data_IF_635535318329
#
_entry.id   IF_635535318329
#
_cell.length_a   1.000
_cell.length_b   1.000
_cell.length_c   1.000
_cell.angle_alpha   90.00
_cell.angle_beta   90.00
_cell.angle_gamma   90.00
#
_symmetry.space_group_name_H-M   'P 1'
#
loop_
_entity.id
_entity.type
_entity.pdbx_description
1 polymer ?
#
# COMPACT_ATOMS: atom_id res chain seq x y z
N UNK A 1 26.00 -0.96 -5.14
CA UNK A 1 26.83 -1.90 -4.81
C UNK A 1 25.54 -2.22 -3.37
N UNK A 2 25.27 -3.45 -3.03
CA UNK A 2 24.38 -3.53 -2.39
C UNK A 2 24.88 -4.35 -0.54
N UNK A 3 25.22 -3.18 0.20
CA UNK A 3 25.30 -3.92 1.68
C UNK A 3 24.41 -4.27 2.45
N UNK A 4 23.65 -5.22 3.03
CA UNK A 4 22.24 -5.55 3.93
C UNK A 4 22.94 -6.08 5.16
N UNK A 5 22.42 -5.17 6.40
CA UNK A 5 22.95 -5.97 7.73
C UNK A 5 21.77 -5.91 8.51
N UNK A 6 21.21 -7.60 8.51
CA UNK A 6 20.37 -7.95 9.31
C UNK A 6 20.61 -7.77 10.47
N UNK A 7 20.00 -7.04 11.32
CA UNK A 7 19.30 -6.51 12.78
C UNK A 7 18.53 -7.74 13.27
N UNK A 8 18.25 -7.84 14.45
CA UNK A 8 16.93 -8.86 15.00
C UNK A 8 15.69 -8.45 14.89
N UNK A 9 15.42 -6.73 14.26
CA UNK A 9 14.20 -6.48 14.16
C UNK A 9 14.05 -5.27 12.52
N UNK A 10 15.00 -5.57 12.12
CA UNK A 10 15.23 -4.48 10.92
C UNK A 10 16.32 -4.71 10.16
N UNK A 11 15.90 -4.64 8.80
CA UNK A 11 16.96 -4.44 8.00
C UNK A 11 17.52 -3.33 7.23
N UNK A 12 19.18 -3.05 7.44
CA UNK A 12 20.21 -2.01 7.22
C UNK A 12 20.28 -2.11 5.48
N UNK A 13 20.40 -0.98 5.06
CA UNK A 13 21.03 -0.87 3.54
C UNK A 13 21.58 0.56 3.16
N UNK A 14 22.76 -0.36 2.71
CA UNK A 14 23.56 1.18 2.24
C UNK A 14 23.67 0.84 0.84
N UNK A 15 22.97 1.83 -0.17
CA UNK A 15 22.70 1.35 -1.47
C UNK A 15 22.43 2.88 -2.23
N UNK A 16 22.84 2.36 -3.39
CA UNK A 16 22.14 3.50 -5.02
C UNK A 16 20.70 3.56 -5.34
N UNK A 17 20.31 1.86 -5.38
CA UNK A 17 19.05 1.50 -5.75
C UNK A 17 18.73 0.93 -4.46
N UNK A 18 17.56 1.22 -4.01
CA UNK A 18 16.86 -0.05 -3.01
C UNK A 18 16.06 -0.05 -3.84
N UNK A 19 15.86 -1.55 -3.05
CA UNK A 19 14.23 -1.98 -3.52
C UNK A 19 12.97 -1.39 -3.04
N UNK A 20 12.17 -1.35 -3.59
CA UNK A 20 11.15 -0.45 -3.28
C UNK A 20 9.71 -1.13 -2.61
N UNK A 21 9.49 -2.49 -2.89
CA UNK A 21 8.52 -3.60 -2.84
C UNK A 21 9.01 -4.67 -1.91
N UNK A 22 8.41 -5.46 -0.81
CA UNK A 22 8.88 -6.57 -0.54
C UNK A 22 9.44 -7.96 -1.04
N UNK A 23 8.69 -8.23 -2.60
CA UNK A 23 9.41 -9.02 -3.32
C UNK A 23 11.22 -8.88 -3.85
N UNK A 24 11.35 -7.40 -4.20
CA UNK A 24 12.54 -6.92 -3.98
C UNK A 24 13.55 -6.84 -3.13
N UNK A 25 12.57 -6.70 -2.13
CA UNK A 25 13.59 -6.86 -0.57
C UNK A 25 14.29 -8.35 -0.66
N UNK A 26 13.50 -8.96 -0.92
CA UNK A 26 13.72 -10.62 -0.28
C UNK A 26 14.26 -11.12 -1.64
N UNK A 27 14.15 -10.89 -2.78
CA UNK A 27 15.70 -11.45 -3.54
C UNK A 27 16.75 -10.71 -3.08
N UNK A 28 16.86 -9.74 -3.11
CA UNK A 28 17.74 -9.06 -2.53
C UNK A 28 18.96 -9.35 -1.44
N UNK A 29 17.72 -9.90 -0.34
CA UNK A 29 17.93 -10.39 0.91
C UNK A 29 18.69 -11.68 0.61
N UNK A 30 17.96 -12.53 -0.91
CA UNK A 30 17.87 -14.04 -0.58
C UNK A 30 17.78 -14.70 0.46
N UNK A 31 16.10 -14.53 0.91
CA UNK A 31 14.77 -14.73 1.89
C UNK A 31 13.78 -14.64 1.39
N UNK A 32 13.31 -16.27 1.90
CA UNK A 32 11.75 -16.05 1.59
C UNK A 32 10.91 -14.98 2.21
N UNK A 33 9.86 -14.64 2.04
CA UNK A 33 8.71 -13.74 2.61
C UNK A 33 8.64 -14.08 3.68
N UNK A 34 8.69 -15.15 4.36
CA UNK A 34 8.09 -15.65 5.54
C UNK A 34 8.82 -16.02 6.63
N UNK A 35 9.97 -15.51 6.48
CA UNK A 35 11.14 -15.41 7.07
C UNK A 35 12.24 -14.12 6.85
N UNK A 36 11.64 -12.98 6.40
CA UNK A 36 11.57 -11.65 6.47
C UNK A 36 11.32 -11.23 7.76
N UNK A 37 12.44 -10.86 8.37
CA UNK A 37 12.65 -9.62 9.50
C UNK A 37 12.30 -8.62 9.16
N UNK A 38 11.40 -7.66 9.71
CA UNK A 38 11.34 -6.13 9.10
C UNK A 38 9.97 -5.71 9.83
N UNK A 39 9.65 -4.89 10.43
CA UNK A 39 9.75 -4.24 11.42
C UNK A 39 8.44 -2.75 11.11
N UNK A 40 7.20 -2.80 11.81
CA UNK A 40 6.58 -1.52 11.17
C UNK A 40 6.73 -0.66 11.71
N UNK A 41 7.00 0.63 10.61
CA UNK A 41 7.08 2.21 10.83
C UNK A 41 6.81 2.63 12.17
N UNK A 42 5.16 2.61 12.18
CA UNK A 42 4.29 3.09 13.11
C UNK A 42 4.44 2.51 14.61
N UNK A 43 3.94 1.20 15.02
CA UNK A 43 4.28 0.52 16.26
C UNK A 43 5.17 -0.36 16.18
N UNK A 44 6.79 -0.19 15.71
CA UNK A 44 7.91 -0.67 15.64
C UNK A 44 7.83 -2.40 16.15
N UNK A 45 7.11 -3.06 16.06
CA UNK A 45 6.51 -4.63 15.96
C UNK A 45 7.34 -4.97 14.46
N UNK A 46 7.75 -6.35 14.66
CA UNK A 46 8.34 -6.93 14.06
C UNK A 46 7.17 -7.86 12.86
N UNK A 47 6.73 -7.42 11.83
CA UNK A 47 5.63 -7.76 10.67
C UNK A 47 5.36 -9.48 11.15
N UNK A 48 4.22 -9.88 11.48
CA UNK A 48 3.87 -11.38 11.30
C UNK A 48 3.75 -12.26 9.71
N UNK A 49 4.19 -13.30 9.46
CA UNK A 49 4.18 -13.87 8.32
C UNK A 49 2.66 -13.19 7.51
N UNK A 50 1.48 -13.26 8.26
CA UNK A 50 -0.17 -13.04 7.47
C UNK A 50 0.40 -11.24 7.25
N UNK A 51 0.96 -10.59 7.96
CA UNK A 51 0.92 -9.20 7.67
C UNK A 51 1.97 -8.92 6.30
N UNK A 52 2.96 -9.64 6.20
CA UNK A 52 3.98 -10.02 5.29
C UNK A 52 3.32 -9.89 4.27
N UNK A 53 2.62 -11.08 4.01
CA UNK A 53 1.52 -11.41 2.89
C UNK A 53 1.10 -10.28 2.32
N UNK A 54 -0.17 -9.76 3.30
CA UNK A 54 -0.79 -8.88 2.96
C UNK A 54 -0.33 -7.84 2.76
N UNK A 55 0.41 -7.14 2.89
CA UNK A 55 1.65 -5.96 2.54
C UNK A 55 2.28 -6.03 1.20
N UNK A 56 2.29 -7.28 0.58
CA UNK A 56 3.00 -7.85 -0.72
C UNK A 56 1.76 -8.03 -1.34
N UNK A 57 0.56 -8.36 -0.88
CA UNK A 57 -0.53 -8.67 -2.10
C UNK A 57 -1.46 -7.04 -2.11
N UNK A 58 -1.20 -6.20 -1.30
CA UNK A 58 -1.39 -5.36 -1.58
C UNK A 58 -0.86 -4.05 -2.68
N UNK A 59 0.32 -4.33 -3.03
CA UNK A 59 1.20 -3.93 -3.35
C UNK A 59 2.13 -2.54 -2.65
N UNK A 60 2.25 -2.50 -1.36
CA UNK A 60 2.20 -1.38 -0.98
C UNK A 60 4.11 -1.32 -0.83
N UNK A 61 4.41 0.09 -1.20
CA UNK A 61 6.51 0.09 -1.18
C UNK A 61 6.84 0.10 -0.10
N UNK A 62 7.70 -0.50 0.54
CA UNK A 62 8.49 -0.66 1.66
C UNK A 62 9.40 1.01 1.75
N UNK A 63 9.13 1.47 2.86
CA UNK A 63 9.52 2.89 3.29
C UNK A 63 10.92 2.74 4.39
N UNK A 64 11.64 3.50 3.67
CA UNK A 64 13.20 4.00 4.16
C UNK A 64 13.14 5.07 4.93
N UNK A 65 13.68 4.71 6.19
CA UNK A 65 13.84 5.86 7.26
C UNK A 65 15.23 5.47 7.64
N UNK A 66 16.25 7.00 8.17
CA UNK A 66 17.35 6.47 8.52
C UNK A 66 18.50 4.84 8.00
N UNK A 67 18.36 4.82 7.16
CA UNK A 67 18.69 3.33 6.27
C UNK A 67 18.42 2.32 6.57
N UNK A 68 17.19 2.07 7.18
CA UNK A 68 16.15 1.24 7.64
C UNK A 68 15.12 1.15 6.93
N UNK A 69 14.87 -0.30 6.13
CA UNK A 69 13.74 -0.72 5.61
C UNK A 69 12.72 -0.80 6.94
N UNK A 70 11.39 -0.67 6.33
CA UNK A 70 10.11 -0.38 7.30
C UNK A 70 9.39 -0.88 6.61
N UNK A 71 7.96 -1.72 6.74
CA UNK A 71 6.75 -1.85 6.46
C UNK A 71 5.81 -1.13 7.47
N UNK A 72 4.57 -1.37 7.02
CA UNK A 72 3.46 -1.93 8.02
C UNK A 72 2.54 -2.65 8.06
N UNK A 73 2.41 -3.05 9.87
CA UNK A 73 1.24 -4.15 9.82
C UNK A 73 0.07 -3.79 9.47
N UNK A 74 -0.93 -4.98 8.86
CA UNK A 74 -2.39 -4.50 8.62
C UNK A 74 -3.23 -3.73 9.67
N UNK A 75 -2.98 -4.33 11.29
CA UNK A 75 -3.59 -3.01 11.98
C UNK A 75 -2.91 -1.55 11.89
N UNK A 76 -1.96 -1.45 11.62
CA UNK A 76 -1.57 -0.04 11.45
C UNK A 76 -2.19 0.56 10.04
N UNK A 77 -2.00 -0.02 8.97
CA UNK A 77 -2.73 0.03 7.41
C UNK A 77 -3.99 0.83 8.03
N UNK A 78 -5.03 -0.45 8.75
CA UNK A 78 -5.97 0.41 8.79
C UNK A 78 -6.58 1.09 9.66
N UNK A 79 -5.76 1.96 10.69
CA UNK A 79 -5.74 2.99 11.51
C UNK A 79 -5.50 4.36 10.64
N UNK A 80 -4.76 3.59 9.76
CA UNK A 80 -3.79 5.12 8.38
C UNK A 80 -4.64 5.54 7.85
N UNK A 81 -5.77 4.29 7.03
CA UNK A 81 -6.37 4.65 6.08
C UNK A 81 -8.02 5.54 6.76
N UNK A 82 -8.08 4.90 8.02
CA UNK A 82 -9.08 5.38 8.57
C UNK A 82 -8.77 6.86 9.29
N UNK A 83 -7.46 7.40 9.84
CA UNK A 83 -7.59 8.42 9.93
C UNK A 83 -7.37 9.63 8.69
N UNK A 84 -7.12 9.26 7.60
CA UNK A 84 -6.41 10.11 6.20
C UNK A 84 -8.33 10.21 5.64
N UNK A 85 -9.08 9.05 6.03
CA UNK A 85 -10.68 9.49 5.55
C UNK A 85 -11.27 10.86 6.57
N UNK A 86 -10.84 10.49 7.61
CA UNK A 86 -11.59 11.30 8.47
C UNK A 86 -10.93 12.78 8.50
N UNK A 87 -9.44 12.67 8.48
CA UNK A 87 -8.51 14.04 8.24
C UNK A 87 -8.29 14.74 6.98
N UNK A 88 -8.26 13.91 5.96
CA UNK A 88 -7.90 14.58 4.77
C UNK A 88 -8.66 14.12 3.88
N UNK A 89 -9.85 14.08 4.14
CA UNK A 89 -11.06 13.68 2.76
C UNK A 89 -11.02 15.07 2.03
N UNK A 90 -10.93 15.31 0.50
CA UNK A 90 -10.82 16.30 -0.15
C UNK A 90 -12.46 16.58 -0.86
N UNK A 91 -12.82 15.05 -1.98
CA UNK A 91 -13.66 15.55 -2.24
C UNK A 91 -14.43 14.04 -3.02
N UNK A 92 -15.25 14.00 -4.06
CA UNK A 92 -15.57 12.85 -4.62
C UNK A 92 -16.08 12.92 -5.97
N UNK A 93 -15.60 11.88 -7.07
CA UNK A 93 -16.12 11.99 -8.34
C UNK A 93 -16.65 11.17 -8.80
N UNK A 94 -17.61 10.83 -10.01
CA UNK A 94 -17.67 9.73 -10.90
C UNK A 94 -16.53 9.04 -11.63
N UNK A 95 -16.44 8.07 -12.03
CA UNK A 95 -15.43 7.68 -12.76
C UNK A 95 -15.25 8.56 -14.11
N UNK A 96 -16.35 8.82 -15.12
CA UNK A 96 -16.28 9.41 -16.21
C UNK A 96 -15.36 10.60 -16.27
N UNK A 97 -16.17 11.80 -14.85
CA UNK A 97 -15.58 13.00 -14.59
C UNK A 97 -14.16 12.81 -14.13
N UNK A 98 -13.58 12.10 -13.44
CA UNK A 98 -12.04 11.17 -12.91
C UNK A 98 -11.10 11.20 -14.01
N UNK A 99 -11.87 10.72 -14.91
CA UNK A 99 -10.95 10.46 -16.20
C UNK A 99 -10.82 12.12 -17.13
N UNK A 100 -11.65 12.50 -17.02
CA UNK A 100 -11.91 14.20 -17.31
C UNK A 100 -10.74 14.84 -16.77
N UNK A 101 -11.03 15.03 -15.48
CA UNK A 101 -9.88 15.66 -14.46
C UNK A 101 -8.38 15.21 -14.48
N UNK A 102 -8.15 14.12 -14.82
CA UNK A 102 -6.66 13.79 -14.75
C UNK A 102 -6.19 13.39 -16.14
N UNK A 103 -6.82 13.20 -17.25
CA UNK A 103 -6.45 13.11 -18.63
C UNK A 103 -5.97 11.97 -18.91
N UNK A 104 -6.17 11.41 -17.59
CA UNK A 104 -5.89 9.12 -17.99
C UNK A 104 -7.25 8.67 -18.04
N UNK A 105 -7.23 7.29 -18.75
CA UNK A 105 -8.06 6.43 -18.48
C UNK A 105 -8.20 5.93 -16.98
N UNK A 106 -9.10 5.18 -16.87
CA UNK A 106 -9.67 4.91 -15.27
C UNK A 106 -8.72 3.50 -14.64
N UNK A 107 -8.32 2.82 -16.42
CA UNK A 107 -7.30 1.81 -15.25
C UNK A 107 -5.71 2.30 -15.55
N UNK A 108 -5.22 3.03 -16.03
CA UNK A 108 -4.71 3.65 -16.19
C UNK A 108 -3.83 4.74 -15.24
N UNK A 109 -4.90 4.87 -13.36
CA UNK A 109 -4.81 5.40 -12.22
C UNK A 109 -4.85 4.58 -11.61
N UNK A 110 -4.22 5.14 -10.87
CA UNK A 110 -3.43 4.38 -9.17
C UNK A 110 -4.33 4.87 -8.32
N UNK A 111 -5.16 3.55 -8.45
CA UNK A 111 -6.58 3.68 -7.15
C UNK A 111 -5.93 2.56 -5.89
N UNK A 112 -6.21 3.01 -4.82
CA UNK A 112 -6.02 2.10 -3.65
C UNK A 112 -7.24 2.04 -2.66
N UNK A 113 -7.18 1.38 -1.97
CA UNK A 113 -8.80 1.25 -1.33
C UNK A 113 -8.83 1.90 0.16
N UNK A 114 -9.74 2.60 -0.15
CA UNK A 114 -9.67 3.60 1.00
C UNK A 114 -9.93 3.12 2.56
N UNK A 115 -10.07 1.51 2.81
CA UNK A 115 -9.91 0.74 4.39
C UNK A 115 -8.77 0.32 4.27
N UNK A 116 -8.29 -0.80 3.26
CA UNK A 116 -6.80 -1.46 3.80
C UNK A 116 -5.90 -1.27 2.78
N UNK A 117 -5.88 -0.30 1.73
CA UNK A 117 -5.07 0.46 1.33
C UNK A 117 -4.19 -0.47 -0.09
N UNK A 118 -5.16 -1.77 0.09
CA UNK A 118 -5.16 -2.26 -1.27
C UNK A 118 -4.78 -1.77 -2.72
N UNK A 119 -3.95 -2.25 -3.71
CA UNK A 119 -4.07 -1.79 -4.93
C UNK A 119 -5.20 -1.35 -5.84
N UNK A 120 -6.14 -1.36 -6.60
CA UNK A 120 -7.34 -1.99 -7.00
C UNK A 120 -6.90 -2.13 -8.26
N UNK A 121 -7.28 -3.59 -8.71
CA UNK A 121 -6.70 -4.25 -10.18
C UNK A 121 -7.37 -3.54 -11.25
N UNK A 122 -7.66 -3.59 -12.54
CA UNK A 122 -8.40 -3.37 -13.22
C UNK A 122 -10.03 -3.91 -13.43
N UNK A 123 -10.16 -4.72 -12.78
CA UNK A 123 -11.68 -5.46 -12.80
C UNK A 123 -12.33 -4.93 -11.31
N UNK A 124 -11.65 -4.75 -10.20
CA UNK A 124 -11.96 -3.50 -9.04
C UNK A 124 -12.07 -2.75 -10.15
N UNK A 125 -11.88 -1.85 -10.39
CA UNK A 125 -11.60 -0.62 -10.64
C UNK A 125 -13.11 -0.13 -11.72
N UNK A 126 -13.44 -1.29 -12.67
CA UNK A 126 -14.50 -1.27 -13.56
C UNK A 126 -15.67 -1.95 -12.74
N UNK A 127 -15.92 -2.79 -12.05
CA UNK A 127 -16.77 -3.49 -10.93
C UNK A 127 -17.76 -2.18 -10.03
N UNK A 128 -16.64 -1.15 -9.65
CA UNK A 128 -16.83 0.15 -8.66
C UNK A 128 -17.32 0.59 -9.50
N UNK A 129 -16.91 1.36 -10.64
CA UNK A 129 -17.72 2.06 -11.28
C UNK A 129 -18.86 1.89 -12.22
N UNK A 130 -19.10 0.53 -12.47
CA UNK A 130 -20.17 -0.18 -12.92
C UNK A 130 -21.51 -0.02 -11.94
N UNK A 131 -20.75 -0.27 -10.79
CA UNK A 131 -22.19 0.19 -9.59
C UNK A 131 -22.44 1.55 -9.03
N UNK A 132 -21.78 2.51 -9.84
CA UNK A 132 -22.20 4.17 -9.65
C UNK A 132 -21.56 4.51 -8.40
N UNK A 133 -20.56 3.72 -8.06
CA UNK A 133 -19.91 4.30 -6.91
C UNK A 133 -18.67 5.16 -7.00
N UNK A 134 -18.82 6.52 -5.95
CA UNK A 134 -17.99 7.39 -6.58
C UNK A 134 -16.63 7.23 -5.74
N UNK A 135 -15.62 7.83 -6.41
CA UNK A 135 -14.05 7.69 -6.16
C UNK A 135 -13.76 8.95 -5.11
N UNK A 136 -12.85 8.97 -4.28
CA UNK A 136 -12.27 9.75 -3.02
C UNK A 136 -11.11 10.40 -3.21
N UNK A 137 -10.87 11.68 -3.38
CA UNK A 137 -9.92 12.19 -3.25
C UNK A 137 -9.36 12.17 -1.52
N UNK A 138 -8.86 11.82 -1.23
CA UNK A 138 -8.09 11.59 0.23
C UNK A 138 -6.49 11.60 0.06
N UNK A 139 -6.05 12.69 0.87
CA UNK A 139 -4.83 13.36 1.43
C UNK A 139 -4.22 13.54 -0.40
N UNK A 140 -4.62 13.74 -1.29
CA UNK A 140 -4.19 14.24 -2.85
C UNK A 140 -4.00 12.98 -3.66
N UNK A 141 -4.83 11.98 -2.92
CA UNK A 141 -5.01 10.49 -3.56
C UNK A 141 -6.23 9.66 -4.03
N UNK A 142 -6.49 9.08 -4.95
CA UNK A 142 -7.98 8.70 -5.53
C UNK A 142 -7.90 7.18 -5.18
N UNK A 143 -9.00 7.27 -4.29
CA UNK A 143 -9.40 6.00 -3.79
C UNK A 143 -11.00 5.48 -3.70
N UNK A 144 -10.90 4.34 -4.07
CA UNK A 144 -12.24 3.23 -4.28
C UNK A 144 -12.51 1.89 -2.86
N UNK A 145 -13.02 1.62 -3.23
CA UNK A 145 -13.18 -0.11 -2.34
C UNK A 145 -12.95 -1.57 -3.13
N UNK A 146 -11.94 -2.09 -2.53
CA UNK A 146 -11.56 -3.52 -2.96
C UNK A 146 -12.61 -4.59 -2.72
N UNK A 147 -12.30 -5.44 -3.83
CA UNK A 147 -13.48 -6.94 -3.25
C UNK A 147 -13.65 -7.08 -1.86
N UNK A 148 -12.42 -7.18 -1.04
CA UNK A 148 -12.67 -7.20 0.17
C UNK A 148 -13.16 -7.27 1.34
N UNK A 149 -13.06 -5.83 0.62
CA UNK A 149 -13.32 -4.43 2.07
C UNK A 149 -15.25 -4.01 1.64
N UNK A 150 -15.75 -4.34 0.20
CA UNK A 150 -16.75 -4.01 -0.39
C UNK A 150 -18.22 -4.50 0.46
N UNK A 151 -18.07 -5.19 1.63
CA UNK A 151 -19.23 -5.60 2.40
C UNK A 151 -19.40 -4.19 3.63
N UNK A 152 -18.14 -3.48 3.93
CA UNK A 152 -17.96 -2.81 4.93
C UNK A 152 -18.95 -1.37 4.20
N UNK A 153 -19.30 -1.32 3.13
CA UNK A 153 -19.71 0.19 2.76
C UNK A 153 -21.53 -0.26 2.91
#
# INVERSE_FOLDING_TARGET
MVTYIKTENSILIFLMDAPTNLEALCAACKVPLEKLCISCVFCGCTLKPQDLFAFSVKKLQVIVKKKYFYACCSFCLECSAKFERIHHYQCSSDALYLQHLTGKDLFGLTVRCMFCLKLLDSIEKFAYAEKGYKFHLIRGWWRGCCRFCSEIE
#
